data_IF_388525462301
#
_entry.id   IF_388525462301
#
_cell.length_a   1.000
_cell.length_b   1.000
_cell.length_c   1.000
_cell.angle_alpha   90.00
_cell.angle_beta   90.00
_cell.angle_gamma   90.00
#
_symmetry.space_group_name_H-M   'P 1'
#
loop_
_entity.id
_entity.type
_entity.pdbx_description
1 polymer ?
#
# COMPACT_ATOMS: atom_id res chain seq x y z
N UNK A 1 21.34 -65.41 -18.19
CA UNK A 1 20.35 -64.31 -18.35
C UNK A 1 20.06 -63.27 -17.53
N UNK A 2 20.59 -62.45 -17.66
CA UNK A 2 20.52 -60.92 -16.59
C UNK A 2 19.54 -60.15 -17.45
N UNK A 3 18.65 -59.50 -16.51
CA UNK A 3 17.69 -58.58 -16.65
C UNK A 3 18.19 -57.60 -16.54
N UNK A 4 18.54 -56.32 -17.52
CA UNK A 4 18.92 -55.26 -16.80
C UNK A 4 17.13 -54.38 -16.81
N UNK A 5 17.11 -53.61 -15.63
CA UNK A 5 16.21 -53.08 -14.89
C UNK A 5 16.21 -51.94 -15.90
N UNK A 6 15.71 -51.13 -16.58
CA UNK A 6 16.02 -49.77 -17.08
C UNK A 6 15.37 -49.11 -15.67
N UNK A 7 15.63 -48.39 -14.83
CA UNK A 7 15.34 -47.44 -13.88
C UNK A 7 15.26 -46.02 -15.07
N UNK A 8 13.79 -45.88 -15.67
CA UNK A 8 13.71 -44.16 -16.33
C UNK A 8 12.86 -43.43 -14.66
N UNK A 9 13.99 -42.74 -15.01
CA UNK A 9 13.60 -41.40 -13.45
C UNK A 9 12.86 -40.57 -14.76
N UNK A 10 11.72 -40.34 -14.65
CA UNK A 10 11.05 -39.18 -14.98
C UNK A 10 11.92 -38.24 -13.96
N UNK A 11 12.22 -37.35 -14.31
CA UNK A 11 12.39 -35.89 -13.77
C UNK A 11 10.86 -35.37 -14.31
N UNK A 12 10.37 -35.30 -13.71
CA UNK A 12 8.79 -34.51 -13.65
C UNK A 12 9.43 -33.49 -12.98
N UNK A 13 10.24 -32.32 -14.16
CA UNK A 13 10.02 -31.00 -14.17
C UNK A 13 8.96 -30.31 -13.57
N UNK A 14 7.93 -29.92 -12.42
CA UNK A 14 7.20 -29.29 -12.20
C UNK A 14 8.02 -27.84 -12.83
N UNK A 15 7.46 -27.08 -13.85
CA UNK A 15 7.60 -25.81 -14.54
C UNK A 15 6.72 -25.43 -13.73
N UNK A 16 6.63 -24.74 -12.49
CA UNK A 16 6.12 -23.68 -11.41
C UNK A 16 6.34 -22.19 -12.57
N UNK A 17 5.19 -22.01 -13.83
CA UNK A 17 4.85 -20.96 -14.16
C UNK A 17 4.34 -19.88 -13.23
N UNK A 18 5.16 -19.71 -12.32
CA UNK A 18 5.12 -18.68 -11.27
C UNK A 18 4.55 -17.33 -11.54
N UNK A 19 3.14 -17.59 -11.62
CA UNK A 19 2.48 -16.19 -12.37
C UNK A 19 2.40 -15.08 -11.42
N UNK A 20 2.83 -13.90 -12.57
CA UNK A 20 2.84 -12.76 -11.84
C UNK A 20 2.34 -12.67 -10.47
N UNK A 21 2.39 -11.77 -9.38
CA UNK A 21 1.80 -11.41 -8.57
C UNK A 21 0.92 -10.37 -8.61
N UNK A 22 -0.36 -10.36 -8.60
CA UNK A 22 -1.80 -9.59 -8.74
C UNK A 22 -2.09 -9.70 -7.40
N UNK A 23 -2.29 -9.83 -6.28
CA UNK A 23 -3.19 -9.88 -5.18
C UNK A 23 -1.27 -9.47 -4.07
N UNK A 24 -1.19 -8.56 -3.70
CA UNK A 24 -0.07 -7.99 -3.02
C UNK A 24 -0.24 -8.04 -1.77
N UNK A 25 -1.46 -8.77 -1.04
CA UNK A 25 -1.53 -8.95 0.24
C UNK A 25 -0.56 -10.18 0.71
N UNK A 26 -0.38 -11.00 -0.65
CA UNK A 26 0.62 -12.37 -0.34
C UNK A 26 2.26 -11.76 -0.03
N UNK A 27 2.47 -10.31 -0.30
CA UNK A 27 3.99 -9.99 -0.72
C UNK A 27 3.94 -9.82 1.06
N UNK A 28 4.78 -10.39 1.32
CA UNK A 28 5.76 -10.28 2.88
C UNK A 28 6.85 -9.66 3.11
N UNK A 29 6.93 -8.23 3.99
CA UNK A 29 8.27 -7.92 4.38
C UNK A 29 8.75 -8.49 5.33
N UNK A 30 10.55 -8.54 4.98
CA UNK A 30 11.95 -9.66 5.60
C UNK A 30 11.85 -10.41 4.33
N UNK A 31 10.83 -11.21 3.71
CA UNK A 31 11.04 -12.04 2.42
C UNK A 31 12.24 -11.30 1.24
N UNK A 32 12.56 -12.18 0.84
CA UNK A 32 13.29 -11.70 0.02
C UNK A 32 12.44 -11.94 -1.82
N UNK A 33 12.69 -10.89 -2.55
CA UNK A 33 11.75 -10.39 -3.89
C UNK A 33 11.34 -11.44 -4.61
N UNK A 34 12.85 -12.28 -4.65
CA UNK A 34 12.96 -13.14 -6.10
C UNK A 34 12.15 -14.27 -5.75
N UNK A 35 11.85 -14.67 -4.55
CA UNK A 35 10.63 -15.58 -3.89
C UNK A 35 8.92 -15.20 -4.78
N UNK A 36 8.88 -13.84 -5.61
CA UNK A 36 7.91 -13.46 -5.92
C UNK A 36 8.31 -12.99 -7.28
N UNK A 37 7.26 -13.41 -8.45
CA UNK A 37 7.39 -12.98 -9.73
C UNK A 37 6.57 -11.65 -9.77
N UNK A 38 7.40 -10.26 -10.09
CA UNK A 38 6.64 -9.23 -10.68
C UNK A 38 6.58 -8.88 -11.96
N UNK A 39 5.73 -8.42 -13.09
CA UNK A 39 5.42 -8.14 -13.93
C UNK A 39 6.45 -6.97 -14.21
N UNK A 40 7.42 -7.46 -14.37
CA UNK A 40 8.56 -6.16 -14.81
C UNK A 40 8.22 -4.98 -15.94
N UNK A 41 7.20 -5.23 -16.20
CA UNK A 41 6.52 -4.57 -17.31
C UNK A 41 5.76 -2.95 -17.21
N UNK A 42 5.21 -3.73 -15.50
CA UNK A 42 4.12 -2.79 -14.42
C UNK A 42 5.21 -1.86 -14.06
N UNK A 43 6.46 -2.27 -13.63
CA UNK A 43 7.35 -1.25 -12.27
C UNK A 43 8.65 -0.64 -12.83
N UNK A 44 8.88 0.76 -12.65
CA UNK A 44 9.86 1.22 -12.73
C UNK A 44 10.93 0.97 -11.52
N UNK A 45 12.50 0.42 -11.85
CA UNK A 45 13.04 -0.27 -11.40
C UNK A 45 14.01 0.94 -10.88
N UNK A 46 14.19 1.11 -9.42
CA UNK A 46 15.30 2.48 -9.81
C UNK A 46 15.69 2.62 -8.18
N UNK A 47 17.40 2.07 -8.45
CA UNK A 47 18.37 2.20 -7.41
C UNK A 47 18.40 3.25 -6.52
N UNK A 48 18.41 3.25 -5.32
CA UNK A 48 18.39 4.82 -4.45
C UNK A 48 19.87 4.46 -3.88
N UNK A 49 20.73 5.42 -4.37
CA UNK A 49 21.96 5.47 -3.66
C UNK A 49 21.61 6.60 -2.19
N UNK A 50 21.38 6.20 -0.95
CA UNK A 50 21.74 6.70 -0.78
C UNK A 50 23.20 7.69 0.33
N UNK A 51 23.12 9.01 0.01
CA UNK A 51 24.30 9.75 0.36
C UNK A 51 25.88 9.02 1.50
N UNK A 52 25.33 8.33 2.22
CA UNK A 52 26.17 7.16 3.06
C UNK A 52 26.00 6.03 2.19
N UNK A 53 27.08 5.36 1.26
CA UNK A 53 27.70 4.75 0.29
C UNK A 53 27.24 3.12 0.96
N UNK A 54 26.12 3.11 1.94
CA UNK A 54 26.13 1.30 2.81
C UNK A 54 24.47 1.18 2.72
N UNK A 55 23.83 1.91 1.75
CA UNK A 55 22.59 1.45 1.63
C UNK A 55 21.88 1.60 0.94
N UNK A 56 22.29 0.68 -0.45
CA UNK A 56 21.49 0.31 -2.05
C UNK A 56 20.07 -0.34 -1.54
N UNK A 57 18.98 0.81 -1.56
CA UNK A 57 17.42 0.38 -1.64
C UNK A 57 17.20 0.31 -3.25
N UNK A 58 16.26 -0.73 -3.40
CA UNK A 58 15.99 -0.82 -4.67
C UNK A 58 14.41 -0.57 -4.86
N UNK A 59 13.80 0.47 -5.43
CA UNK A 59 12.53 1.07 -5.29
C UNK A 59 11.70 0.02 -6.54
N UNK A 60 10.78 -0.62 -6.67
CA UNK A 60 9.92 -0.82 -7.81
C UNK A 60 8.40 -0.05 -7.51
N UNK A 61 8.08 0.75 -8.48
CA UNK A 61 7.25 1.92 -8.61
C UNK A 61 6.39 1.67 -10.07
N UNK A 62 5.15 1.37 -9.83
CA UNK A 62 4.27 1.09 -10.93
C UNK A 62 4.18 2.33 -11.67
N UNK A 63 4.51 2.25 -12.58
CA UNK A 63 4.46 3.09 -14.19
C UNK A 63 2.93 3.88 -14.05
N UNK A 64 2.96 5.38 -14.47
CA UNK A 64 1.76 5.82 -14.68
C UNK A 64 0.98 5.25 -15.63
N UNK A 65 1.42 4.06 -16.49
CA UNK A 65 1.10 3.60 -18.10
C UNK A 65 0.02 2.16 -17.63
N UNK A 66 0.04 1.47 -16.26
CA UNK A 66 0.35 0.38 -15.76
C UNK A 66 -1.62 0.43 -15.42
N UNK A 67 -2.19 -0.65 -15.96
CA UNK A 67 -3.28 -1.13 -15.36
C UNK A 67 -3.40 -1.80 -14.45
N UNK A 68 -3.82 -0.54 -13.38
CA UNK A 68 -3.81 -1.06 -11.98
C UNK A 68 -4.92 -1.76 -11.79
N UNK A 69 -5.90 -1.76 -12.31
CA UNK A 69 -7.22 -2.93 -11.94
C UNK A 69 -6.38 -4.19 -12.25
N UNK A 70 -5.96 -4.30 -12.71
CA UNK A 70 -5.05 -6.15 -12.63
C UNK A 70 -4.40 -6.29 -11.05
N UNK A 71 -3.99 -5.31 -10.30
CA UNK A 71 -3.56 -5.45 -8.84
C UNK A 71 -4.77 -4.90 -8.12
N UNK A 72 -4.71 -5.90 -6.60
CA UNK A 72 -5.56 -5.97 -5.79
C UNK A 72 -4.43 -6.02 -4.01
N UNK A 73 -5.19 -5.92 -2.83
CA UNK A 73 -4.54 -6.11 -1.77
C UNK A 73 -5.52 -6.50 -1.12
N UNK A 74 -5.68 -7.96 -1.19
CA UNK A 74 -6.61 -8.83 -0.97
C UNK A 74 -7.91 -8.84 -1.98
N UNK A 75 -9.13 -8.12 -0.65
CA UNK A 75 -10.42 -7.28 -1.27
C UNK A 75 -10.26 -6.33 -1.82
N UNK A 76 -9.17 -5.35 -1.38
CA UNK A 76 -9.19 -4.08 -2.16
C UNK A 76 -8.81 -3.79 -3.04
N UNK A 77 -9.79 -2.98 -3.97
CA UNK A 77 -8.98 -2.58 -5.45
C UNK A 77 -7.67 -1.21 -5.14
N UNK A 78 -6.98 -1.50 -6.14
CA UNK A 78 -6.08 -0.21 -5.75
C UNK A 78 -7.01 1.33 -6.38
N UNK A 79 -6.04 2.69 -6.39
CA UNK A 79 -6.99 3.45 -6.51
C UNK A 79 -6.36 3.79 -8.03
N UNK A 80 -6.38 3.84 -9.19
CA UNK A 80 -6.24 4.61 -10.49
C UNK A 80 -5.20 5.72 -10.45
N UNK A 81 -3.86 5.71 -10.09
CA UNK A 81 -3.31 6.64 -10.08
C UNK A 81 -2.06 6.46 -10.02
N UNK A 82 -0.59 7.01 -10.75
CA UNK A 82 0.33 6.97 -10.52
C UNK A 82 1.23 6.46 -9.38
N UNK A 83 1.91 5.55 -9.75
CA UNK A 83 2.81 5.26 -7.98
C UNK A 83 1.94 4.43 -7.21
N UNK A 84 0.73 4.22 -7.52
CA UNK A 84 -0.37 3.05 -6.54
C UNK A 84 0.53 2.26 -5.95
N UNK A 85 1.34 1.58 -6.50
CA UNK A 85 2.09 0.58 -5.92
C UNK A 85 3.31 0.75 -6.02
N UNK A 86 4.59 0.86 -4.68
CA UNK A 86 5.54 1.23 -4.09
C UNK A 86 6.01 -0.49 -3.38
N UNK A 87 7.30 -0.66 -3.55
CA UNK A 87 7.87 -1.71 -2.83
C UNK A 87 9.23 -1.44 -2.79
N UNK A 88 10.11 -1.40 -1.56
CA UNK A 88 11.05 -1.10 -1.10
C UNK A 88 12.18 -2.42 -1.42
N UNK A 89 12.83 -2.23 -1.31
CA UNK A 89 13.69 -3.79 -1.22
C UNK A 89 15.25 -3.45 -0.80
N UNK A 90 15.82 -4.00 0.37
CA UNK A 90 17.09 -3.73 0.81
C UNK A 90 17.77 -5.42 0.73
N UNK A 91 18.78 -5.16 -0.04
CA UNK A 91 19.57 -6.59 0.19
C UNK A 91 18.89 -7.76 -0.34
N UNK A 92 18.30 -7.68 -1.17
CA UNK A 92 17.27 -8.28 -2.16
C UNK A 92 15.95 -8.73 -1.04
N UNK A 93 15.33 -8.26 0.19
CA UNK A 93 14.54 -8.26 1.17
C UNK A 93 13.60 -7.39 0.87
N UNK A 94 12.17 -7.56 0.74
CA UNK A 94 11.09 -6.05 1.09
C UNK A 94 11.14 -6.17 2.52
N UNK A 95 11.48 -4.21 2.41
CA UNK A 95 11.39 -3.56 3.44
C UNK A 95 10.56 -2.87 3.82
N UNK A 96 9.68 -2.16 3.12
CA UNK A 96 8.45 -1.44 2.94
C UNK A 96 7.60 -2.26 1.82
N UNK A 97 6.41 -2.27 1.74
CA UNK A 97 5.58 -2.02 0.60
C UNK A 97 4.35 -0.71 0.99
N UNK A 98 4.07 0.16 -0.01
CA UNK A 98 3.31 1.20 0.01
C UNK A 98 2.38 0.72 -0.89
N UNK A 99 1.01 0.84 -0.83
CA UNK A 99 -0.47 0.49 -1.31
C UNK A 99 -1.23 1.72 -0.97
N UNK A 100 -2.07 2.40 -2.59
CA UNK A 100 -2.98 3.28 -2.42
C UNK A 100 -4.43 2.48 -3.04
N UNK A 101 -5.21 2.50 -1.63
CA UNK A 101 -6.30 1.84 -1.73
C UNK A 101 -7.37 2.67 -2.96
N UNK A 102 -8.55 1.78 -3.33
CA UNK A 102 -9.33 3.41 -3.61
C UNK A 102 -10.20 3.88 -2.47
N UNK A 103 -10.56 5.30 -2.84
CA UNK A 103 -11.02 6.24 -1.73
C UNK A 103 -12.24 5.50 -1.33
N UNK A 104 -13.04 4.80 -2.07
CA UNK A 104 -14.41 4.80 -1.59
C UNK A 104 -14.30 3.34 -0.98
N UNK A 105 -13.48 2.62 -0.42
CA UNK A 105 -13.37 1.38 0.45
C UNK A 105 -12.66 2.00 1.52
N UNK A 106 -12.57 3.01 1.85
CA UNK A 106 -11.90 3.85 3.09
C UNK A 106 -12.00 3.15 4.10
N UNK A 107 -13.41 3.44 4.50
CA UNK A 107 -14.33 2.52 5.60
C UNK A 107 -13.92 1.06 5.57
N UNK A 108 -13.90 0.44 4.83
CA UNK A 108 -14.07 -1.11 4.60
C UNK A 108 -12.38 -1.66 5.13
N UNK A 109 -11.64 -0.71 4.77
CA UNK A 109 -9.91 -0.58 5.28
C UNK A 109 -9.72 -0.43 6.24
N UNK A 110 -10.58 0.58 7.02
CA UNK A 110 -10.14 0.72 8.27
C UNK A 110 -10.92 -0.16 9.32
N UNK A 111 -12.31 -0.95 8.89
CA UNK A 111 -12.79 -1.65 9.43
C UNK A 111 -11.98 -2.85 9.64
N UNK A 112 -11.11 -3.51 8.26
CA UNK A 112 -10.71 -4.44 8.12
C UNK A 112 -9.45 -4.80 9.05
N UNK A 113 -8.40 -3.71 9.20
CA UNK A 113 -7.31 -3.08 10.06
C UNK A 113 -7.48 -3.48 11.68
N UNK A 114 -8.85 -2.62 11.88
CA UNK A 114 -9.50 -2.91 13.34
C UNK A 114 -9.48 -4.56 13.47
N UNK A 115 -10.26 -5.13 12.81
CA UNK A 115 -10.26 -6.61 12.80
C UNK A 115 -9.25 -7.27 12.86
N UNK A 116 -7.95 -7.05 11.74
CA UNK A 116 -7.50 -8.01 11.79
C UNK A 116 -6.38 -7.39 12.64
N UNK A 117 -5.82 -6.25 13.44
CA UNK A 117 -4.86 -5.84 14.30
C UNK A 117 -5.17 -5.48 15.46
N UNK A 118 -6.57 -4.91 15.82
CA UNK A 118 -7.52 -4.54 16.86
C UNK A 118 -7.20 -3.10 17.04
N UNK A 119 -8.07 -2.83 17.77
CA UNK A 119 -8.21 -1.02 18.41
C UNK A 119 -7.37 -0.32 19.05
N UNK A 120 -6.04 -1.52 19.30
CA UNK A 120 -4.85 -0.85 19.78
C UNK A 120 -3.87 -0.41 19.02
N UNK A 121 -3.95 0.72 18.46
CA UNK A 121 -3.10 1.31 17.47
C UNK A 121 -2.60 3.08 18.33
N UNK A 122 -1.61 2.81 17.70
CA UNK A 122 -0.82 5.17 18.19
C UNK A 122 -1.80 5.46 16.74
N UNK A 123 -2.25 6.44 17.31
CA UNK A 123 -2.72 7.51 16.34
C UNK A 123 -1.66 8.99 16.91
N UNK A 124 -1.15 9.25 15.26
CA UNK A 124 -0.49 10.77 16.27
C UNK A 124 -1.81 11.57 14.93
N UNK A 125 -1.70 12.83 16.05
CA UNK A 125 -2.74 14.39 15.37
C UNK A 125 -1.64 15.10 15.10
N UNK A 126 -1.61 15.47 13.73
CA UNK A 126 -0.78 16.61 13.50
C UNK A 126 -2.22 17.80 13.38
N UNK A 127 -2.20 18.92 14.42
CA UNK A 127 -2.95 20.41 14.00
C UNK A 127 -2.75 20.77 11.85
N UNK A 128 -3.10 20.17 11.14
CA UNK A 128 -2.73 20.88 9.92
C UNK A 128 -3.75 21.26 9.34
N UNK A 129 -3.03 22.65 9.09
CA UNK A 129 -4.10 23.54 8.57
C UNK A 129 -5.28 23.59 7.69
N UNK A 130 -5.39 24.98 7.07
CA UNK A 130 -7.26 24.93 6.59
C UNK A 130 -6.67 24.28 5.82
N UNK A 131 -7.92 23.23 4.78
CA UNK A 131 -8.24 22.39 3.68
C UNK A 131 -9.29 22.64 3.08
N UNK A 132 -9.45 22.67 1.67
CA UNK A 132 -10.57 23.07 0.85
C UNK A 132 -11.14 21.53 0.58
N UNK A 133 -12.37 21.09 0.62
CA UNK A 133 -13.05 19.79 0.25
C UNK A 133 -14.29 20.18 -0.54
N UNK A 134 -14.89 19.05 -1.14
CA UNK A 134 -15.86 19.57 -1.53
C UNK A 134 -16.59 18.33 -1.07
N UNK A 135 -18.34 18.39 -1.38
CA UNK A 135 -19.00 18.05 -0.09
C UNK A 135 -19.34 16.68 0.07
N UNK A 136 -18.75 16.15 -1.22
CA UNK A 136 -18.47 14.58 -1.02
C UNK A 136 -17.20 14.63 0.18
N UNK A 137 -16.13 14.76 -0.11
CA UNK A 137 -14.61 14.67 0.67
C UNK A 137 -15.22 14.96 2.21
N UNK A 138 -16.49 16.07 2.56
CA UNK A 138 -16.63 16.41 3.82
C UNK A 138 -17.54 15.23 4.57
N UNK A 139 -18.48 14.52 3.67
CA UNK A 139 -19.62 13.62 3.68
C UNK A 139 -18.54 12.56 4.34
N UNK A 140 -17.56 12.24 3.71
CA UNK A 140 -16.36 11.01 3.95
C UNK A 140 -15.51 11.00 5.65
N UNK A 141 -15.25 12.45 5.67
CA UNK A 141 -14.96 12.74 7.03
C UNK A 141 -15.93 13.61 7.92
N UNK A 142 -16.75 13.68 8.06
CA UNK A 142 -18.05 13.29 8.68
C UNK A 142 -18.07 12.21 9.19
N UNK A 143 -18.14 11.22 8.97
CA UNK A 143 -18.14 9.68 9.18
C UNK A 143 -16.73 8.81 9.44
N UNK A 144 -15.64 9.37 9.74
CA UNK A 144 -14.22 8.95 9.86
C UNK A 144 -14.05 9.63 10.71
N UNK A 145 -14.28 10.83 11.42
CA UNK A 145 -13.80 12.04 11.88
C UNK A 145 -14.78 12.79 13.03
N UNK A 146 -15.79 12.01 13.52
CA UNK A 146 -17.18 12.91 13.95
C UNK A 146 -16.22 14.30 15.00
N UNK A 147 -16.64 15.51 14.74
CA UNK A 147 -16.26 16.63 15.81
C UNK A 147 -15.35 17.99 15.05
N UNK A 148 -15.27 18.10 14.04
CA UNK A 148 -14.01 18.54 12.86
C UNK A 148 -15.36 19.61 12.66
N UNK A 149 -14.52 21.20 12.38
CA UNK A 149 -15.12 22.14 12.52
C UNK A 149 -15.31 22.67 10.94
N UNK A 150 -16.19 23.04 10.24
CA UNK A 150 -16.43 23.25 8.63
C UNK A 150 -17.30 24.71 8.87
N UNK A 151 -16.56 25.53 8.42
CA UNK A 151 -16.42 26.85 7.77
C UNK A 151 -16.66 26.79 6.30
N UNK A 152 -17.82 27.42 5.84
CA UNK A 152 -18.35 28.05 4.68
C UNK A 152 -17.51 28.44 4.09
N UNK A 153 -16.86 28.56 2.73
CA UNK A 153 -15.92 29.35 2.45
C UNK A 153 -16.92 30.39 1.56
N UNK A 154 -16.97 31.74 1.50
CA UNK A 154 -18.34 32.89 1.23
C UNK A 154 -17.57 32.72 -0.42
N UNK A 155 -16.27 32.52 -0.82
CA UNK A 155 -15.62 33.02 -2.22
C UNK A 155 -16.47 31.92 -3.29
N UNK A 156 -16.39 30.28 -2.65
CA UNK A 156 -16.54 29.51 -3.12
C UNK A 156 -17.25 28.36 -2.58
N UNK A 157 -19.02 28.71 -3.11
CA UNK A 157 -19.90 27.49 -2.36
C UNK A 157 -19.56 26.08 -2.54
N UNK A 158 -19.12 25.57 -3.68
CA UNK A 158 -18.72 24.20 -4.37
C UNK A 158 -17.55 23.59 -2.98
N UNK A 159 -16.90 24.37 -2.38
CA UNK A 159 -15.71 24.09 -1.31
C UNK A 159 -16.04 24.72 0.19
N UNK A 160 -16.17 23.74 1.11
CA UNK A 160 -15.99 23.95 2.23
C UNK A 160 -14.70 23.95 3.14
N UNK A 161 -14.42 24.99 3.93
CA UNK A 161 -12.99 25.24 4.27
C UNK A 161 -13.44 24.38 5.63
N UNK A 162 -12.26 23.17 6.05
CA UNK A 162 -12.27 22.55 7.18
C UNK A 162 -11.07 22.53 8.08
N UNK A 163 -11.40 23.29 9.02
CA UNK A 163 -10.00 23.02 10.25
C UNK A 163 -10.09 21.79 10.96
N UNK A 164 -9.65 20.52 10.38
CA UNK A 164 -9.83 19.39 11.04
C UNK A 164 -8.49 19.09 11.55
N UNK A 165 -8.51 19.01 12.89
CA UNK A 165 -7.56 17.95 13.62
C UNK A 165 -7.75 16.23 13.29
N UNK A 166 -6.96 16.53 12.45
CA UNK A 166 -6.70 14.54 11.87
C UNK A 166 -5.84 13.91 12.44
N UNK A 167 -5.93 12.77 12.88
CA UNK A 167 -4.79 11.62 12.65
C UNK A 167 -4.19 11.44 11.64
N UNK A 168 -2.84 11.52 10.69
CA UNK A 168 -2.78 11.91 9.69
C UNK A 168 -2.29 10.09 9.40
N UNK A 169 -2.09 9.83 10.66
CA UNK A 169 -1.69 8.35 10.31
C UNK A 169 -2.33 7.32 11.47
N UNK A 170 -2.39 6.13 11.49
CA UNK A 170 -3.00 5.35 12.26
C UNK A 170 -2.07 3.73 12.56
N UNK A 171 -1.04 3.55 13.09
CA UNK A 171 0.11 2.85 13.26
C UNK A 171 -0.38 1.29 14.29
N UNK A 172 -0.54 0.46 13.35
CA UNK A 172 -0.58 -1.06 14.42
C UNK A 172 0.92 -1.68 13.97
N UNK A 173 1.29 -2.17 15.38
CA UNK A 173 2.22 -3.21 15.49
C UNK A 173 2.51 -4.28 15.71
N UNK A 174 3.02 -5.24 15.34
CA UNK A 174 3.12 -6.66 15.28
C UNK A 174 4.69 -6.95 15.39
N UNK A 175 4.67 -7.98 15.94
CA UNK A 175 6.51 -8.83 16.26
C UNK A 175 7.40 -8.62 14.79
N UNK A 176 6.31 -8.53 13.26
CA UNK A 176 7.07 -8.63 12.01
C UNK A 176 7.00 -7.72 12.02
N UNK A 177 6.44 -6.88 11.50
CA UNK A 177 6.21 -5.57 10.71
C UNK A 177 5.07 -4.39 11.62
N UNK A 178 5.49 -3.22 10.86
CA UNK A 178 4.50 -2.15 11.02
C UNK A 178 3.32 -1.59 9.99
N UNK A 179 1.82 -1.51 10.36
CA UNK A 179 0.96 -1.04 9.80
C UNK A 179 0.59 0.31 9.12
N UNK A 180 0.86 1.23 8.73
CA UNK A 180 0.33 2.56 8.79
C UNK A 180 -0.12 2.93 7.66
N UNK A 181 -1.63 2.89 8.48
CA UNK A 181 -2.83 3.94 7.15
C UNK A 181 -2.50 5.35 7.18
N UNK A 182 -2.46 6.01 6.15
CA UNK A 182 -1.94 7.51 6.39
C UNK A 182 -3.03 8.14 4.97
N UNK A 183 -3.88 8.40 5.37
CA UNK A 183 -4.94 9.75 4.67
C UNK A 183 -4.60 10.70 4.38
N UNK A 184 -3.52 10.89 2.96
CA UNK A 184 -3.28 12.54 2.39
C UNK A 184 -4.03 13.41 1.75
N UNK A 185 -4.08 14.49 2.01
CA UNK A 185 -4.96 15.44 1.76
C UNK A 185 -4.56 17.01 0.57
N UNK A 186 -3.08 16.27 0.46
CA UNK A 186 -2.37 17.77 -0.57
C UNK A 186 -2.88 18.56 -1.57
N UNK A 187 -3.62 16.94 -2.83
CA UNK A 187 -4.18 17.60 -4.06
C UNK A 187 -5.12 16.88 -4.57
N UNK A 188 -5.45 15.54 -3.99
CA UNK A 188 -6.26 14.83 -4.03
C UNK A 188 -6.28 13.79 -2.53
N UNK A 189 -7.48 13.02 -2.58
CA UNK A 189 -7.72 12.29 -1.16
C UNK A 189 -7.26 10.96 -1.44
N UNK A 190 -5.47 10.37 -0.64
CA UNK A 190 -5.16 9.50 -0.95
C UNK A 190 -5.15 8.55 0.13
N UNK A 191 -5.72 7.65 0.20
CA UNK A 191 -5.69 6.64 0.98
C UNK A 191 -4.42 5.50 1.36
N UNK A 192 -3.56 5.72 1.65
CA UNK A 192 -2.24 4.92 1.72
C UNK A 192 -1.84 3.85 3.17
N UNK A 193 -2.03 2.42 2.48
CA UNK A 193 -1.49 1.68 3.17
C UNK A 193 0.24 1.16 3.45
N UNK A 194 0.62 1.71 4.15
CA UNK A 194 2.12 0.88 4.24
C UNK A 194 2.81 -0.50 5.45
N UNK A 195 2.94 -1.25 4.85
CA UNK A 195 3.47 -2.56 5.26
C UNK A 195 5.34 -1.92 5.51
N UNK A 196 5.83 -1.48 6.73
CA UNK A 196 6.92 -1.50 6.61
C UNK A 196 7.74 -3.04 7.73
N UNK A 197 8.71 -3.35 7.18
CA UNK A 197 9.73 -4.64 8.32
C UNK A 197 10.32 -4.02 9.55
N UNK A 198 10.32 -4.50 10.74
CA UNK A 198 11.23 -4.43 11.67
C UNK A 198 12.69 -4.65 12.20
#
# INVERSE_FOLDING_TARGET
MKQLYLLAIAAITIACTNKPITDLSQLKVGTNISVYTLNKTDFDVTPNVLWSKKLLTTTYLSHKDTDISKYHFGKFRLQPVANAIRIDVREGKIISIKIRIAIDQIFELREWLIATYGNNYDDDFFEHGRYYYTAKELEIFEKLFPGYTVEEDPTDPNYAKCIIVLSDYFLWRTPEASYTWDINHQETLLNTLTITAK
#
